data_IF_517687115256
#
_entry.id   IF_517687115256
#
_cell.length_a   1.000
_cell.length_b   1.000
_cell.length_c   1.000
_cell.angle_alpha   90.00
_cell.angle_beta   90.00
_cell.angle_gamma   90.00
#
_symmetry.space_group_name_H-M   'P 1'
#
loop_
_entity.id
_entity.type
_entity.pdbx_description
1 polymer ?
#
# COMPACT_ATOMS: atom_id res chain seq x y z
N UNK A 1 -2.00 7.54 -0.50
CA UNK A 1 -2.87 6.68 -0.04
C UNK A 1 -1.79 5.55 -0.14
N UNK A 2 -0.71 4.87 0.72
CA UNK A 2 0.41 3.66 0.89
C UNK A 2 0.07 2.51 0.39
N UNK A 3 -0.49 2.01 -0.47
CA UNK A 3 -0.90 0.88 -0.91
C UNK A 3 0.01 -0.41 -0.48
N UNK A 4 0.16 -1.80 -0.91
CA UNK A 4 0.54 -2.84 -1.24
C UNK A 4 2.02 -2.12 -2.30
N UNK A 5 1.50 -1.82 -2.99
CA UNK A 5 2.36 -1.46 -4.27
C UNK A 5 2.98 -0.38 -4.15
N UNK A 6 3.03 0.59 -3.09
CA UNK A 6 3.91 1.99 -2.59
C UNK A 6 4.69 1.34 -1.38
N UNK A 7 4.15 0.25 -0.42
CA UNK A 7 5.31 -0.31 0.32
C UNK A 7 6.61 -1.06 -0.64
N UNK A 8 5.99 -1.51 -1.84
CA UNK A 8 6.81 -2.66 -2.72
C UNK A 8 7.20 -1.61 -3.36
N UNK A 9 7.38 -0.38 -3.88
CA UNK A 9 8.27 0.69 -4.35
C UNK A 9 9.06 1.65 -2.89
N UNK A 10 8.63 1.43 -1.87
CA UNK A 10 9.55 2.36 -1.11
C UNK A 10 10.65 0.92 -0.88
N UNK A 11 10.33 -0.28 -1.21
CA UNK A 11 11.35 -1.15 -1.31
C UNK A 11 12.36 -0.97 -2.18
N UNK A 12 11.82 -0.59 -3.54
CA UNK A 12 12.17 -0.80 -4.83
C UNK A 12 13.66 0.41 -4.74
N UNK A 13 14.63 -0.59 -5.52
CA UNK A 13 15.87 0.25 -5.26
C UNK A 13 15.65 1.65 -6.52
N UNK A 14 16.04 3.09 -6.37
CA UNK A 14 15.90 4.06 -6.93
C UNK A 14 16.60 4.38 -7.94
N UNK A 15 17.16 3.10 -8.29
CA UNK A 15 17.68 3.05 -10.05
C UNK A 15 16.72 2.67 -11.21
N UNK A 16 15.55 2.22 -10.49
CA UNK A 16 14.65 1.35 -11.29
C UNK A 16 13.75 2.12 -11.53
N UNK A 17 13.43 3.88 -10.60
CA UNK A 17 12.85 4.23 -11.14
C UNK A 17 13.09 5.56 -12.10
N UNK A 18 14.63 5.71 -12.67
CA UNK A 18 15.30 6.94 -13.36
C UNK A 18 15.58 6.59 -14.59
N UNK A 19 14.71 5.57 -15.29
CA UNK A 19 14.50 4.81 -16.72
C UNK A 19 13.43 5.02 -17.32
N UNK A 20 13.03 4.98 -18.75
CA UNK A 20 11.73 5.43 -19.62
C UNK A 20 11.39 3.98 -19.53
N UNK A 21 10.49 3.56 -19.76
CA UNK A 21 9.61 2.10 -19.34
C UNK A 21 10.04 0.83 -20.40
N UNK A 22 10.72 1.48 -21.31
CA UNK A 22 11.96 0.72 -22.06
C UNK A 22 13.04 0.09 -21.14
N UNK A 23 13.32 1.02 -20.51
CA UNK A 23 14.78 0.63 -19.72
C UNK A 23 14.41 -0.57 -18.83
N UNK A 24 13.21 -0.40 -17.91
CA UNK A 24 12.81 -0.84 -17.19
C UNK A 24 12.14 -2.70 -17.81
N UNK A 25 11.97 -3.04 -19.09
CA UNK A 25 11.75 -4.21 -19.84
C UNK A 25 12.95 -4.70 -20.20
N UNK A 26 13.74 -3.84 -20.73
CA UNK A 26 15.47 -4.83 -20.58
C UNK A 26 15.57 -4.67 -19.30
N UNK A 27 15.79 -4.59 -18.07
CA UNK A 27 15.99 -4.95 -16.75
C UNK A 27 15.69 -6.42 -16.80
N UNK A 28 14.77 -6.86 -16.86
CA UNK A 28 13.98 -8.15 -17.04
C UNK A 28 13.80 -9.00 -18.08
N UNK A 29 15.02 -8.55 -19.21
CA UNK A 29 15.24 -9.48 -20.28
C UNK A 29 16.29 -10.64 -20.16
N UNK A 30 15.90 -11.87 -19.96
CA UNK A 30 16.86 -12.45 -19.64
C UNK A 30 18.51 -12.85 -20.44
N UNK A 31 18.38 -12.14 -21.37
CA UNK A 31 20.00 -12.03 -22.15
C UNK A 31 20.75 -11.45 -21.37
N UNK A 32 20.78 -10.86 -20.33
CA UNK A 32 21.88 -9.75 -19.71
C UNK A 32 22.94 -10.95 -19.08
N UNK A 33 23.89 -10.93 -19.48
CA UNK A 33 25.29 -11.76 -19.17
C UNK A 33 25.55 -11.95 -17.88
N UNK A 34 25.78 -13.08 -17.51
CA UNK A 34 25.37 -13.75 -16.29
C UNK A 34 26.12 -13.26 -15.06
N UNK A 35 27.04 -12.24 -15.55
CA UNK A 35 28.05 -11.54 -14.42
C UNK A 35 27.16 -10.43 -14.01
N UNK A 36 26.41 -9.67 -14.71
CA UNK A 36 25.54 -8.75 -14.66
C UNK A 36 24.43 -8.68 -13.93
N UNK A 37 23.81 -9.91 -14.31
CA UNK A 37 22.57 -10.01 -13.18
C UNK A 37 23.25 -10.37 -11.81
N UNK A 38 24.26 -10.93 -11.24
CA UNK A 38 24.89 -11.08 -10.23
C UNK A 38 25.13 -9.62 -9.52
N UNK A 39 25.86 -8.47 -10.25
CA UNK A 39 26.07 -7.20 -9.55
C UNK A 39 24.88 -6.35 -9.30
N UNK A 40 23.63 -6.94 -10.27
CA UNK A 40 22.09 -6.46 -10.11
C UNK A 40 21.85 -6.77 -8.52
N UNK A 41 21.73 -7.81 -8.47
CA UNK A 41 20.98 -8.86 -7.27
C UNK A 41 22.09 -8.32 -5.74
N UNK A 42 22.93 -7.80 -5.80
CA UNK A 42 23.67 -7.59 -4.87
C UNK A 42 23.72 -5.92 -4.40
N UNK A 43 23.55 -5.04 -5.61
CA UNK A 43 23.03 -3.98 -5.42
C UNK A 43 21.53 -4.14 -5.00
N UNK A 44 20.47 -4.71 -5.29
CA UNK A 44 19.41 -4.32 -5.23
C UNK A 44 19.43 -5.05 -3.17
N UNK A 45 19.79 -6.48 -3.24
CA UNK A 45 20.18 -6.63 -1.88
C UNK A 45 20.27 -5.94 -0.69
N UNK A 46 21.47 -5.06 -0.84
CA UNK A 46 22.25 -3.77 -0.67
C UNK A 46 20.90 -2.56 -0.18
N UNK A 47 20.21 -2.43 -1.08
CA UNK A 47 19.58 -1.41 -1.37
C UNK A 47 18.25 -2.05 0.09
N UNK A 48 17.61 -3.14 -0.22
CA UNK A 48 16.54 -3.76 0.55
C UNK A 48 17.18 -4.12 2.37
N UNK A 49 18.24 -3.76 2.52
CA UNK A 49 19.07 -4.41 4.19
C UNK A 49 19.34 -2.39 4.38
N UNK A 50 19.57 -1.96 4.03
CA UNK A 50 19.63 -0.16 3.99
C UNK A 50 18.01 0.44 4.29
N UNK A 51 17.21 -0.30 4.07
CA UNK A 51 15.16 0.07 4.23
C UNK A 51 15.23 -0.83 4.78
N UNK A 52 15.37 -2.03 5.06
CA UNK A 52 14.59 -2.62 6.04
C UNK A 52 15.15 -2.00 8.04
N UNK A 53 16.04 -1.32 7.62
CA UNK A 53 16.24 -0.60 9.17
C UNK A 53 15.57 0.35 9.77
N UNK A 54 14.70 0.62 8.49
CA UNK A 54 13.77 1.83 8.65
C UNK A 54 12.13 1.70 9.71
N UNK A 55 12.59 2.93 10.35
CA UNK A 55 10.77 2.65 11.63
C UNK A 55 9.71 2.80 10.29
N UNK A 56 8.99 1.89 10.98
CA UNK A 56 7.47 1.95 10.66
C UNK A 56 7.13 3.40 10.58
N UNK A 57 7.10 4.76 11.40
CA UNK A 57 6.77 5.54 11.03
C UNK A 57 7.33 6.17 10.02
N UNK A 58 8.69 5.96 9.44
CA UNK A 58 8.86 6.84 8.19
C UNK A 58 7.84 6.33 6.91
N UNK A 59 7.17 5.31 7.29
CA UNK A 59 6.06 4.92 6.07
C UNK A 59 4.51 5.08 6.07
N UNK A 60 4.26 4.82 7.63
CA UNK A 60 2.82 5.08 8.16
C UNK A 60 2.10 6.15 7.54
N UNK A 61 0.47 5.59 7.13
CA UNK A 61 -0.08 7.08 7.02
C UNK A 61 -0.59 7.36 8.21
N UNK A 62 -0.73 8.58 9.03
CA UNK A 62 -1.70 9.38 10.29
C UNK A 62 -2.71 8.84 9.89
N UNK A 63 -4.03 8.56 10.72
CA UNK A 63 -5.31 8.23 11.34
C UNK A 63 -5.33 9.47 10.74
N UNK A 64 -6.28 9.88 9.59
CA UNK A 64 -6.83 11.01 9.26
C UNK A 64 -8.23 10.97 9.81
N UNK A 65 -9.24 10.20 10.10
CA UNK A 65 -10.67 9.81 10.10
C UNK A 65 -10.87 8.06 10.98
N UNK A 66 -11.57 8.19 11.84
CA UNK A 66 -12.14 6.79 11.92
C UNK A 66 -13.62 6.93 12.27
N UNK A 67 -14.12 5.65 12.81
CA UNK A 67 -15.59 5.47 12.58
C UNK A 67 -15.80 4.74 13.62
N UNK A 68 -17.22 5.37 14.48
CA UNK A 68 -17.68 4.38 15.45
C UNK A 68 -18.24 2.68 15.31
N UNK A 69 -18.21 2.02 15.88
CA UNK A 69 -18.37 0.54 15.75
C UNK A 69 -19.75 0.72 15.29
N UNK A 70 -20.97 1.48 16.07
CA UNK A 70 -22.32 1.52 15.81
C UNK A 70 -22.63 2.21 15.00
N UNK A 71 -21.71 3.12 14.47
CA UNK A 71 -22.24 4.07 12.80
C UNK A 71 -22.48 2.93 11.98
N UNK A 72 -23.63 4.08 10.94
CA UNK A 72 -23.86 3.05 9.81
C UNK A 72 -22.72 3.06 8.90
N UNK A 73 -22.87 1.59 7.81
CA UNK A 73 -21.88 1.56 7.07
C UNK A 73 -21.86 2.60 5.58
N UNK A 74 -22.89 3.67 5.38
CA UNK A 74 -23.19 4.67 4.83
C UNK A 74 -22.52 5.63 5.22
N UNK A 75 -22.21 5.95 6.54
CA UNK A 75 -21.39 6.90 6.83
C UNK A 75 -20.25 6.66 6.73
N UNK A 76 -19.45 5.16 6.91
CA UNK A 76 -18.15 5.01 6.66
C UNK A 76 -18.17 5.11 4.41
N UNK A 77 -18.63 4.91 4.17
CA UNK A 77 -18.74 5.36 2.41
C UNK A 77 -18.57 6.69 2.34
N UNK A 78 -19.03 8.12 3.27
CA UNK A 78 -19.00 9.16 3.59
C UNK A 78 -17.27 9.72 3.44
N UNK A 79 -17.53 9.13 5.42
CA UNK A 79 -15.69 9.76 5.66
C UNK A 79 -14.76 8.76 4.46
N UNK A 80 -15.11 7.83 4.05
CA UNK A 80 -14.12 7.19 2.87
C UNK A 80 -13.77 8.13 1.78
N UNK A 81 -14.59 8.68 1.41
CA UNK A 81 -14.73 9.62 0.07
C UNK A 81 -13.99 11.05 0.78
N UNK A 82 -14.59 12.02 1.73
CA UNK A 82 -14.34 13.08 2.23
C UNK A 82 -12.86 13.16 2.64
N UNK A 83 -12.73 12.40 3.83
CA UNK A 83 -10.77 11.93 3.42
C UNK A 83 -10.08 11.47 2.91
N UNK A 84 -10.65 10.89 1.70
CA UNK A 84 -9.60 10.38 0.53
C UNK A 84 -8.76 9.27 1.03
N UNK A 85 -9.61 8.42 1.71
CA UNK A 85 -8.99 6.90 1.92
C UNK A 85 -9.69 6.01 1.79
N UNK A 86 -9.55 4.57 1.82
CA UNK A 86 -9.92 3.25 1.58
C UNK A 86 -9.62 2.62 2.63
N UNK A 87 -9.58 3.20 4.18
CA UNK A 87 -9.51 2.02 5.30
C UNK A 87 -9.83 3.11 6.41
N UNK A 88 -10.73 2.43 7.12
CA UNK A 88 -10.80 3.96 8.38
C UNK A 88 -10.60 2.88 9.49
N UNK A 89 -10.26 3.03 10.94
CA UNK A 89 -9.97 2.38 12.08
C UNK A 89 -11.32 2.09 12.87
N UNK A 90 -11.98 1.51 12.92
CA UNK A 90 -13.36 1.19 13.77
C UNK A 90 -13.02 1.41 15.42
N UNK A 91 -13.84 2.44 16.01
CA UNK A 91 -13.20 2.94 17.78
C UNK A 91 -14.89 2.30 18.15
N UNK A 92 -14.49 1.45 19.49
CA UNK A 92 -15.33 1.35 20.43
C UNK A 92 -14.94 1.54 21.73
N UNK A 93 -15.51 3.04 22.77
CA UNK A 93 -14.77 3.43 23.81
C UNK A 93 -13.62 3.97 23.68
N UNK A 94 -13.08 5.04 22.56
CA UNK A 94 -11.49 5.15 22.57
C UNK A 94 -10.72 4.34 21.69
N UNK A 95 -10.97 3.04 21.66
CA UNK A 95 -10.32 1.59 21.42
C UNK A 95 -10.22 1.44 20.05
N UNK A 96 -9.59 1.07 19.25
CA UNK A 96 -9.45 0.27 17.81
C UNK A 96 -9.60 -0.53 17.93
N UNK A 97 -10.87 -1.60 17.28
CA UNK A 97 -11.69 -2.74 17.71
C UNK A 97 -11.30 -3.37 16.58
N UNK A 98 -10.84 -2.90 14.93
CA UNK A 98 -10.85 -3.43 13.98
C UNK A 98 -10.79 -2.30 12.80
N UNK A 99 -11.05 -2.79 11.42
CA UNK A 99 -10.71 -1.76 10.46
C UNK A 99 -12.00 -2.24 9.59
N UNK A 100 -12.41 -0.98 8.66
CA UNK A 100 -13.14 -1.19 7.67
C UNK A 100 -12.49 -1.20 6.25
N UNK A 101 -12.49 -1.53 5.31
CA UNK A 101 -12.23 -1.33 3.90
C UNK A 101 -13.05 -0.91 3.01
N UNK A 102 -12.45 0.07 2.03
CA UNK A 102 -13.45 0.31 0.84
C UNK A 102 -14.31 -0.79 -0.43
N UNK A 103 -13.15 -1.93 -0.38
CA UNK A 103 -13.24 -3.06 -0.94
C UNK A 103 -14.41 -3.94 -0.18
N UNK A 104 -14.65 -4.12 1.26
CA UNK A 104 -15.81 -4.57 2.02
C UNK A 104 -17.01 -3.70 1.71
N UNK A 105 -16.68 -2.43 2.27
CA UNK A 105 -17.78 -1.57 1.81
C UNK A 105 -19.03 -1.62 1.01
N UNK A 106 -18.10 -1.83 -0.88
CA UNK A 106 -18.68 -1.85 -1.88
C UNK A 106 -19.72 -3.22 -1.76
N UNK A 107 -18.71 -4.22 -1.30
CA UNK A 107 -19.22 -5.67 -1.47
C UNK A 107 -20.11 -5.67 -1.07
N UNK A 108 -20.70 -5.50 0.46
CA UNK A 108 -21.94 -5.01 1.10
C UNK A 108 -23.04 -4.78 0.32
N UNK A 109 -22.32 -3.55 -0.22
CA UNK A 109 -23.27 -2.50 -0.59
C UNK A 109 -24.10 -3.47 -1.81
N UNK A 110 -23.28 -3.96 -2.95
CA UNK A 110 -23.69 -5.02 -3.75
C UNK A 110 -24.30 -6.44 -3.42
N UNK A 111 -24.15 -6.55 -2.56
CA UNK A 111 -25.22 -7.82 -2.22
C UNK A 111 -26.55 -7.16 -1.64
N UNK A 112 -26.60 -6.06 -1.03
CA UNK A 112 -27.52 -5.40 -0.47
C UNK A 112 -28.86 -5.03 -1.63
N UNK A 113 -28.12 -4.32 -2.51
CA UNK A 113 -28.68 -4.03 -3.96
C UNK A 113 -29.31 -4.77 -4.91
N UNK A 114 -28.31 -6.13 -4.87
CA UNK A 114 -28.60 -7.12 -5.29
C UNK A 114 -29.66 -8.45 -5.11
N UNK A 115 -30.58 -7.82 -3.74
CA UNK A 115 -31.15 -8.99 -3.02
C UNK A 115 -32.76 -8.44 -3.06
#
# INVERSE_FOLDING_TARGET
>A
MLRRRDIMRGLEPRFLLSGSLDYRRKLFDVDIDPNLSELSYDKMVAGIRKRAGRLVKDYMIPIKATIDHDDHIMKAMSEMVDQNTSLLPVLRNDSIIGVVRSVDVLHEIAILLGS
#
